data_IF_640256097072
#
_entry.id   IF_640256097072
#
_cell.length_a   1.000
_cell.length_b   1.000
_cell.length_c   1.000
_cell.angle_alpha   90.00
_cell.angle_beta   90.00
_cell.angle_gamma   90.00
#
_symmetry.space_group_name_H-M   'P 1'
#
loop_
_entity.id
_entity.type
_entity.pdbx_description
1 polymer ?
#
# COMPACT_ATOMS: atom_id res chain seq x y z
N UNK A 1 -54.65 9.33 28.50
CA UNK A 1 -55.60 8.56 29.80
C UNK A 1 -54.26 7.18 29.41
N UNK A 2 -53.63 6.74 30.50
CA UNK A 2 -52.80 5.50 31.21
C UNK A 2 -51.98 4.89 30.54
N UNK A 3 -50.31 4.83 30.88
CA UNK A 3 -50.18 3.84 32.19
C UNK A 3 -49.86 2.43 31.83
N UNK A 4 -49.15 1.95 31.74
CA UNK A 4 -48.02 1.41 32.83
C UNK A 4 -46.75 0.41 32.33
N UNK A 5 -45.74 0.55 32.42
CA UNK A 5 -44.89 -0.10 33.40
C UNK A 5 -44.46 -1.16 33.34
N UNK A 6 -42.86 -1.32 32.77
CA UNK A 6 -41.85 -1.91 33.44
C UNK A 6 -41.91 -3.53 33.75
N UNK A 7 -40.72 -4.04 33.29
CA UNK A 7 -40.33 -5.07 34.03
C UNK A 7 -38.62 -5.26 33.93
N UNK A 8 -37.78 -4.82 34.51
CA UNK A 8 -36.42 -5.41 34.71
C UNK A 8 -36.79 -6.87 35.37
N UNK A 9 -35.79 -7.63 34.58
CA UNK A 9 -34.84 -8.60 35.50
C UNK A 9 -33.65 -8.61 35.18
N UNK A 10 -32.77 -8.98 36.17
CA UNK A 10 -31.31 -9.20 36.43
C UNK A 10 -31.20 -10.64 36.94
N UNK A 11 -30.55 -11.76 36.58
CA UNK A 11 -30.13 -12.73 37.12
C UNK A 11 -28.81 -13.54 36.50
N UNK A 12 -27.69 -13.36 36.81
CA UNK A 12 -26.40 -13.71 37.72
C UNK A 12 -25.83 -15.09 37.51
N UNK A 13 -24.59 -15.04 37.91
CA UNK A 13 -23.40 -15.86 37.63
C UNK A 13 -23.83 -17.21 38.17
N UNK A 14 -23.48 -18.04 37.43
CA UNK A 14 -23.10 -19.39 38.50
C UNK A 14 -21.51 -19.80 37.32
N UNK A 15 -20.70 -19.68 38.25
CA UNK A 15 -19.08 -20.88 38.38
C UNK A 15 -19.54 -21.80 38.55
N UNK A 16 -18.67 -22.73 38.21
CA UNK A 16 -18.60 -24.05 38.36
C UNK A 16 -17.09 -25.10 38.01
N UNK A 17 -15.68 -24.88 39.17
CA UNK A 17 -15.06 -25.54 39.38
C UNK A 17 -15.51 -27.09 39.51
N UNK A 18 -14.98 -27.86 38.83
CA UNK A 18 -14.59 -29.34 39.32
C UNK A 18 -13.81 -30.04 38.94
N UNK A 19 -12.57 -30.28 39.64
CA UNK A 19 -11.50 -30.64 39.75
C UNK A 19 -11.78 -32.27 40.03
N UNK A 20 -11.05 -33.03 38.67
CA UNK A 20 -10.96 -34.69 39.23
C UNK A 20 -9.93 -35.58 38.64
N UNK A 21 -9.00 -36.10 39.60
CA UNK A 21 -7.96 -37.20 39.51
C UNK A 21 -8.53 -38.30 39.09
N UNK A 22 -7.21 -39.74 38.52
CA UNK A 22 -7.04 -40.37 38.30
C UNK A 22 -7.52 -41.33 37.43
N UNK A 23 -6.03 -41.74 36.14
CA UNK A 23 -4.84 -42.20 37.13
C UNK A 23 -4.67 -43.57 36.11
N UNK A 24 -3.26 -43.50 35.74
CA UNK A 24 -2.05 -45.22 35.49
C UNK A 24 -2.66 -45.80 34.03
N UNK A 25 -1.45 -45.72 33.53
CA UNK A 25 -0.76 -46.63 33.49
C UNK A 25 0.43 -47.05 31.92
N UNK A 26 1.33 -46.70 32.45
CA UNK A 26 2.80 -47.33 31.67
C UNK A 26 2.64 -47.39 30.14
N UNK A 27 4.42 -47.13 29.15
CA UNK A 27 5.63 -47.54 29.85
C UNK A 27 6.76 -47.14 28.67
N UNK A 28 7.64 -46.43 29.11
CA UNK A 28 8.67 -46.39 28.94
C UNK A 28 9.32 -46.27 27.53
N UNK A 29 9.93 -45.23 26.94
CA UNK A 29 11.68 -45.68 26.80
C UNK A 29 12.05 -43.91 26.70
N UNK A 30 13.21 -43.26 27.43
CA UNK A 30 14.00 -42.19 27.24
C UNK A 30 14.98 -42.37 25.92
N UNK A 31 15.59 -41.28 25.76
CA UNK A 31 16.84 -41.30 25.61
C UNK A 31 17.31 -39.98 25.20
N UNK A 32 17.92 -39.72 26.69
CA UNK A 32 18.92 -38.37 27.18
C UNK A 32 20.03 -38.15 25.96
N UNK A 33 19.95 -36.98 26.02
CA UNK A 33 21.51 -36.72 25.66
C UNK A 33 21.65 -34.95 26.19
N UNK A 34 21.96 -34.20 27.06
CA UNK A 34 22.91 -33.53 27.69
C UNK A 34 23.29 -32.69 26.98
N UNK A 35 23.12 -31.13 28.00
CA UNK A 35 23.93 -30.10 27.54
C UNK A 35 25.38 -30.18 27.98
N UNK A 36 25.81 -29.41 26.88
CA UNK A 36 27.30 -28.78 27.43
C UNK A 36 27.67 -27.43 26.95
N UNK A 37 27.68 -26.61 28.15
CA UNK A 37 28.08 -25.30 28.91
C UNK A 37 29.91 -25.47 28.89
N UNK A 38 30.17 -24.13 27.74
CA UNK A 38 31.33 -23.82 27.89
C UNK A 38 31.74 -22.20 28.21
N UNK A 39 32.21 -21.58 28.91
CA UNK A 39 32.18 -20.12 29.58
C UNK A 39 33.95 -20.39 29.10
N UNK A 40 34.73 -19.25 28.54
CA UNK A 40 36.17 -18.67 29.48
C UNK A 40 36.83 -17.60 28.31
N UNK A 41 36.44 -16.24 28.50
CA UNK A 41 37.42 -15.24 29.39
C UNK A 41 38.90 -15.41 28.53
N UNK A 42 39.29 -14.08 28.63
CA UNK A 42 40.55 -13.50 28.35
C UNK A 42 41.62 -14.01 27.56
N UNK A 43 42.30 -12.59 27.07
CA UNK A 43 42.43 -11.16 27.75
C UNK A 43 44.15 -10.93 27.08
N UNK A 44 44.45 -9.58 27.00
CA UNK A 44 45.42 -9.23 26.74
C UNK A 44 46.50 -8.97 24.97
N UNK A 45 46.55 -8.14 25.03
CA UNK A 45 47.54 -6.91 25.44
C UNK A 45 49.09 -6.36 24.57
N UNK A 46 48.91 -5.11 24.28
CA UNK A 46 50.27 -4.36 24.37
C UNK A 46 51.02 -4.39 23.45
N UNK A 47 51.29 -3.34 22.63
CA UNK A 47 51.77 -2.13 22.69
C UNK A 47 53.26 -2.19 21.63
N UNK A 48 52.99 -0.42 20.99
CA UNK A 48 53.95 0.48 21.38
C UNK A 48 55.21 0.25 20.06
N UNK A 49 55.15 1.10 19.64
CA UNK A 49 55.61 2.69 19.56
C UNK A 49 56.52 3.12 18.10
N UNK A 50 56.61 4.19 18.00
CA UNK A 50 57.62 5.06 18.00
C UNK A 50 58.15 5.52 16.57
N UNK A 51 57.66 6.67 16.30
CA UNK A 51 58.19 8.27 16.07
C UNK A 51 59.37 8.04 14.76
N UNK A 52 59.40 8.88 14.11
CA UNK A 52 59.99 10.60 14.19
C UNK A 52 59.97 10.79 12.60
N UNK A 53 59.73 12.53 12.72
CA UNK A 53 60.52 13.72 12.90
C UNK A 53 60.97 13.54 11.11
N UNK A 54 60.55 15.14 10.81
CA UNK A 54 61.25 16.06 11.12
C UNK A 54 61.95 16.44 9.45
N UNK A 55 61.97 17.13 8.61
CA UNK A 55 62.44 19.08 8.48
C UNK A 55 62.12 19.25 7.30
N UNK A 56 61.42 20.65 7.17
CA UNK A 56 62.26 21.84 6.91
C UNK A 56 62.65 21.65 5.12
N UNK A 57 62.53 23.01 4.79
CA UNK A 57 62.27 23.92 4.87
C UNK A 57 62.43 25.03 3.10
N UNK A 58 61.64 26.00 2.93
CA UNK A 58 61.61 27.51 2.51
C UNK A 58 62.71 27.55 0.97
N UNK A 59 61.97 28.40 0.32
CA UNK A 59 62.03 29.77 -0.11
C UNK A 59 62.01 30.40 -2.06
N UNK A 60 60.99 31.03 -1.82
CA UNK A 60 60.80 32.28 -2.28
C UNK A 60 61.09 32.34 -3.48
N UNK A 61 60.97 32.85 -4.15
CA UNK A 61 61.01 34.34 -5.18
C UNK A 61 59.66 33.72 -6.43
N UNK A 62 59.70 35.53 -5.85
CA UNK A 62 58.68 36.01 -6.77
C UNK A 62 58.75 36.55 -8.52
N UNK A 63 58.02 36.91 -8.89
CA UNK A 63 57.77 37.86 -10.17
C UNK A 63 56.01 37.78 -10.26
N UNK A 64 55.98 39.24 -10.73
CA UNK A 64 54.56 39.73 -10.85
C UNK A 64 53.98 39.56 -12.36
N UNK A 65 52.77 39.40 -12.69
CA UNK A 65 52.51 40.44 -13.87
C UNK A 65 51.13 40.06 -14.17
N UNK A 66 50.08 40.55 -13.67
CA UNK A 66 48.71 41.57 -14.46
C UNK A 66 47.79 40.89 -15.02
N UNK A 67 46.75 40.44 -14.57
CA UNK A 67 45.19 41.11 -15.00
C UNK A 67 44.84 40.20 -15.96
N UNK A 68 43.82 39.49 -15.54
CA UNK A 68 42.49 39.26 -16.30
C UNK A 68 41.67 38.80 -15.19
N UNK A 69 40.17 39.90 -14.49
CA UNK A 69 39.17 39.89 -14.12
C UNK A 69 38.11 38.93 -14.94
N UNK A 70 37.92 37.88 -14.97
CA UNK A 70 36.59 36.77 -15.33
C UNK A 70 35.72 36.80 -13.92
N UNK A 71 35.05 37.59 -13.52
CA UNK A 71 34.18 37.53 -12.54
C UNK A 71 33.50 36.06 -13.36
N UNK A 72 33.77 35.33 -12.50
CA UNK A 72 33.20 33.74 -12.66
C UNK A 72 31.77 34.38 -11.66
N UNK A 73 30.79 34.74 -11.52
CA UNK A 73 29.77 34.79 -10.63
C UNK A 73 29.93 33.08 -10.47
N UNK A 74 30.45 32.31 -9.22
CA UNK A 74 29.72 30.88 -8.88
C UNK A 74 28.25 31.78 -7.78
N UNK A 75 27.41 31.62 -8.74
CA UNK A 75 26.08 31.65 -7.97
C UNK A 75 26.00 29.96 -7.09
N UNK A 76 26.73 30.00 -5.87
CA UNK A 76 26.61 29.73 -4.43
C UNK A 76 25.16 29.26 -4.61
N UNK A 77 24.39 28.52 -4.75
CA UNK A 77 22.73 28.09 -4.34
C UNK A 77 23.26 27.60 -3.08
N UNK A 78 22.31 28.47 -2.13
CA UNK A 78 22.51 28.40 -0.26
C UNK A 78 21.71 26.95 -0.93
N UNK A 79 22.85 25.68 -0.27
CA UNK A 79 21.97 24.59 -0.09
C UNK A 79 20.65 24.63 0.81
N UNK A 80 19.34 24.47 0.12
CA UNK A 80 17.98 24.44 1.37
C UNK A 80 18.13 23.74 2.21
N UNK A 81 17.39 23.93 3.33
CA UNK A 81 17.57 22.64 4.51
C UNK A 81 16.84 22.02 3.79
N UNK A 82 17.41 20.81 4.26
CA UNK A 82 16.28 19.61 3.38
C UNK A 82 15.10 19.16 4.24
N UNK A 83 14.32 19.24 3.58
CA UNK A 83 13.11 18.56 4.53
C UNK A 83 12.73 17.20 4.53
N UNK A 84 12.87 16.48 5.79
CA UNK A 84 12.22 15.44 6.30
C UNK A 84 10.80 14.79 5.90
N UNK A 85 10.57 13.64 4.93
CA UNK A 85 9.28 13.78 4.50
C UNK A 85 9.66 11.88 4.78
N UNK A 86 8.39 11.49 5.27
CA UNK A 86 8.41 10.07 6.09
C UNK A 86 6.99 10.07 4.77
N UNK A 87 7.24 8.50 4.28
CA UNK A 87 6.14 8.01 3.38
C UNK A 87 6.07 6.43 3.73
N UNK A 88 4.75 6.29 3.60
CA UNK A 88 4.26 4.56 3.99
C UNK A 88 3.30 4.39 2.62
N UNK A 89 3.66 3.21 2.70
CA UNK A 89 3.18 2.39 0.76
C UNK A 89 2.42 1.13 1.41
N UNK A 90 1.03 1.00 0.70
CA UNK A 90 0.64 -0.89 0.84
C UNK A 90 1.39 -1.31 0.31
N UNK A 91 1.76 -2.91 0.66
CA UNK A 91 2.26 -3.96 -0.14
C UNK A 91 1.59 -4.47 -1.03
N UNK A 92 1.82 -3.75 -2.27
CA UNK A 92 1.53 -3.86 -4.04
C UNK A 92 1.58 -3.19 -4.82
N UNK A 93 0.67 -2.40 -5.36
CA UNK A 93 0.69 -1.68 -6.63
C UNK A 93 1.06 -0.33 -6.03
N UNK A 94 0.68 -0.11 -5.42
CA UNK A 94 0.29 1.45 -4.79
C UNK A 94 1.73 1.39 -4.21
N UNK A 95 2.66 0.74 -4.08
CA UNK A 95 4.21 0.56 -3.72
C UNK A 95 4.81 0.94 -4.46
N UNK A 96 4.50 -0.26 -5.92
CA UNK A 96 5.51 -0.64 -6.94
C UNK A 96 5.65 0.62 -7.53
N UNK A 97 5.04 1.54 -7.59
CA UNK A 97 5.12 3.22 -8.34
C UNK A 97 6.29 4.00 -7.90
N UNK A 98 6.79 3.70 -6.08
CA UNK A 98 7.55 4.62 -5.77
C UNK A 98 8.65 4.06 -5.59
N UNK A 99 9.27 2.35 -6.26
CA UNK A 99 10.70 1.62 -5.97
C UNK A 99 11.63 2.49 -6.71
N UNK A 100 11.63 3.00 -7.71
CA UNK A 100 12.78 4.27 -8.59
C UNK A 100 12.98 5.27 -7.32
N UNK A 101 11.97 6.16 -6.92
CA UNK A 101 12.17 7.21 -5.96
C UNK A 101 12.93 6.18 -4.19
N UNK A 102 12.49 5.55 -4.04
CA UNK A 102 13.12 4.80 -2.71
C UNK A 102 14.41 4.29 -3.02
N UNK A 103 14.55 3.54 -4.08
CA UNK A 103 16.19 3.56 -4.45
C UNK A 103 17.22 4.51 -4.85
N UNK A 104 16.69 5.57 -5.26
CA UNK A 104 17.30 6.94 -5.45
C UNK A 104 17.40 7.19 -4.01
N UNK A 105 16.78 7.67 -3.42
CA UNK A 105 16.60 8.14 -1.85
C UNK A 105 17.72 7.55 -1.00
N UNK A 106 18.20 6.16 -1.37
CA UNK A 106 19.11 5.33 -0.47
C UNK A 106 20.92 6.27 -0.63
N UNK A 107 20.85 6.48 -1.56
CA UNK A 107 22.01 7.37 -2.49
C UNK A 107 21.72 8.81 -1.54
N UNK A 108 20.82 9.77 -1.00
CA UNK A 108 20.58 10.80 -0.28
C UNK A 108 19.28 11.39 -1.18
N UNK A 109 19.64 12.22 -0.77
CA UNK A 109 17.96 13.61 -0.57
C UNK A 109 17.86 13.45 -2.06
N UNK A 110 16.95 13.48 -2.61
CA UNK A 110 16.42 13.92 -3.74
C UNK A 110 14.89 14.87 -3.55
N UNK A 111 14.88 15.71 -5.07
CA UNK A 111 14.42 17.09 -4.89
C UNK A 111 14.41 18.09 -3.73
N UNK A 112 15.23 18.07 -2.74
CA UNK A 112 15.52 18.39 -1.38
C UNK A 112 15.06 18.05 -0.40
N UNK A 113 14.56 17.04 -0.67
CA UNK A 113 13.55 15.56 0.48
C UNK A 113 14.55 14.99 0.54
N UNK A 114 14.96 14.42 2.23
CA UNK A 114 15.65 13.21 2.69
C UNK A 114 13.97 12.47 3.37
N UNK A 115 14.44 11.40 2.41
CA UNK A 115 12.73 10.19 2.91
C UNK A 115 13.34 9.13 3.41
N UNK A 116 11.99 8.93 4.38
CA UNK A 116 12.04 7.99 5.01
C UNK A 116 10.81 7.05 4.54
N UNK A 117 11.00 5.59 3.69
CA UNK A 117 9.90 4.71 3.29
C UNK A 117 9.40 3.87 4.29
N UNK A 118 8.20 3.29 4.56
CA UNK A 118 7.87 1.89 5.13
C UNK A 118 6.53 1.79 4.26
N UNK A 119 6.81 0.21 3.33
CA UNK A 119 5.97 -0.57 3.05
C UNK A 119 5.09 -1.40 4.24
N UNK A 120 3.88 -1.11 4.43
CA UNK A 120 2.80 -1.59 5.60
C UNK A 120 2.32 -2.79 4.85
N UNK A 121 1.68 -4.40 5.63
CA UNK A 121 0.77 -5.09 4.93
C UNK A 121 -0.42 -4.59 5.16
N UNK A 122 -0.74 -4.02 5.55
CA UNK A 122 -2.47 -3.79 5.87
C UNK A 122 -2.38 -2.27 6.09
N UNK A 123 -3.81 -1.31 5.68
CA UNK A 123 -4.34 -0.05 6.07
C UNK A 123 -4.20 0.35 7.19
N UNK A 124 -4.55 -0.71 8.18
CA UNK A 124 -4.79 0.07 9.70
C UNK A 124 -3.33 -0.03 10.12
N UNK A 125 -2.22 -0.07 9.93
CA UNK A 125 -0.62 -0.27 9.88
C UNK A 125 -0.87 1.66 9.67
N UNK A 126 -0.75 1.95 8.71
CA UNK A 126 -1.29 3.13 7.79
C UNK A 126 -1.96 4.48 8.33
N UNK A 127 -2.92 4.29 8.62
CA UNK A 127 -3.92 4.81 8.76
C UNK A 127 -3.52 5.77 10.56
N UNK A 128 -3.17 4.91 11.65
CA UNK A 128 -3.09 5.48 12.70
C UNK A 128 -1.53 6.89 12.37
N UNK A 129 -0.43 6.02 11.76
CA UNK A 129 0.58 6.73 11.60
C UNK A 129 0.51 7.83 11.35
N UNK A 130 -0.49 8.39 9.67
CA UNK A 130 -0.91 9.07 9.05
C UNK A 130 -1.91 10.78 9.83
N UNK A 131 -2.48 9.93 11.38
CA UNK A 131 -3.00 10.48 11.56
C UNK A 131 -2.25 11.04 12.67
N UNK A 132 -1.47 10.40 13.24
CA UNK A 132 -0.69 11.10 14.64
C UNK A 132 0.89 11.83 13.73
N UNK A 133 1.10 12.07 12.79
CA UNK A 133 1.80 12.48 12.16
C UNK A 133 3.26 11.91 12.11
N UNK A 134 3.36 10.38 12.00
CA UNK A 134 4.26 9.91 12.32
C UNK A 134 4.90 9.68 10.62
N UNK A 135 3.87 9.87 10.06
CA UNK A 135 3.90 9.28 8.15
C UNK A 135 3.20 10.71 7.86
N UNK A 136 3.75 11.20 6.96
CA UNK A 136 3.58 12.41 5.81
C UNK A 136 2.69 12.61 4.88
N UNK A 137 3.57 11.35 3.61
CA UNK A 137 2.80 10.84 3.05
C UNK A 137 2.38 9.48 2.92
N UNK A 138 1.19 9.14 2.10
CA UNK A 138 1.18 8.01 2.59
C UNK A 138 0.16 7.56 1.17
N UNK A 139 0.51 6.12 0.78
CA UNK A 139 -0.32 5.52 -0.65
C UNK A 139 -1.37 4.61 0.07
N UNK A 140 -2.15 4.67 -0.25
CA UNK A 140 -3.81 4.01 0.38
C UNK A 140 -5.23 3.94 -0.47
N UNK A 141 -5.36 3.03 -0.54
CA UNK A 141 -6.94 2.50 -1.10
C UNK A 141 -7.96 4.27 -1.60
N UNK A 142 -8.32 4.66 -2.52
CA UNK A 142 -8.68 5.57 -2.79
C UNK A 142 -9.99 5.76 -1.79
N UNK A 143 -10.94 4.56 -1.48
CA UNK A 143 -11.87 5.44 -0.44
C UNK A 143 -11.27 5.47 1.07
N UNK A 144 -10.74 4.66 1.06
CA UNK A 144 -9.76 5.26 2.39
C UNK A 144 -9.33 6.78 2.72
N UNK A 145 -9.22 7.01 1.44
CA UNK A 145 -8.60 8.63 2.04
C UNK A 145 -9.57 9.62 2.13
N UNK A 146 -11.00 9.20 1.59
CA UNK A 146 -12.46 9.89 1.88
C UNK A 146 -12.61 9.98 3.32
N UNK A 147 -12.47 8.84 3.52
CA UNK A 147 -12.44 8.00 5.09
C UNK A 147 -11.97 8.96 6.23
N UNK A 148 -11.25 8.58 5.42
CA UNK A 148 -9.88 9.61 6.74
C UNK A 148 -10.08 11.02 6.67
N UNK A 149 -10.22 11.87 5.72
CA UNK A 149 -10.53 13.01 5.16
C UNK A 149 -11.58 13.21 6.55
N UNK A 150 -13.04 12.90 6.20
CA UNK A 150 -14.44 12.37 6.79
C UNK A 150 -13.94 12.82 8.00
N UNK A 151 -13.06 11.51 8.57
CA UNK A 151 -12.87 11.26 10.03
C UNK A 151 -12.20 11.88 10.48
N UNK A 152 -11.19 12.85 9.92
CA UNK A 152 -10.30 13.82 10.66
C UNK A 152 -10.25 15.53 10.10
N UNK A 153 -11.42 15.79 10.22
CA UNK A 153 -12.03 17.07 9.98
C UNK A 153 -11.39 17.62 8.98
N UNK A 154 -10.77 16.92 7.34
CA UNK A 154 -9.68 17.44 6.67
C UNK A 154 -8.43 17.70 6.82
N UNK A 155 -7.95 16.58 7.73
CA UNK A 155 -6.37 16.70 7.61
C UNK A 155 -5.76 16.11 6.88
N UNK A 156 -6.33 15.64 5.69
CA UNK A 156 -5.41 14.97 4.70
C UNK A 156 -6.26 15.31 3.60
N UNK A 157 -5.34 15.55 2.63
CA UNK A 157 -5.30 15.47 0.94
C UNK A 157 -4.89 14.45 0.11
N UNK A 158 -5.59 14.34 -1.08
CA UNK A 158 -4.79 13.62 -2.04
C UNK A 158 -4.30 14.78 -3.15
N UNK A 159 -3.21 13.88 -2.98
CA UNK A 159 -1.92 14.14 -4.38
C UNK A 159 -2.49 13.85 -5.51
N UNK A 160 -2.31 12.82 -5.71
CA UNK A 160 -2.23 12.10 -7.20
C UNK A 160 -3.24 10.34 -7.08
N UNK A 161 -4.11 9.92 -7.73
CA UNK A 161 -4.28 8.22 -8.10
C UNK A 161 -2.93 8.07 -8.74
N UNK A 162 -2.54 6.89 -8.03
CA UNK A 162 -1.26 6.05 -8.26
C UNK A 162 -1.58 4.81 -8.66
N UNK A 163 -2.94 4.14 -8.50
CA UNK A 163 -3.30 2.64 -9.22
C UNK A 163 -4.56 2.73 -9.81
N UNK A 164 -5.06 2.72 -10.95
CA UNK A 164 -6.04 2.12 -11.07
C UNK A 164 -6.55 0.85 -11.08
N UNK A 165 -8.12 0.47 -11.92
CA UNK A 165 -8.87 -1.00 -11.33
C UNK A 165 -7.34 -2.39 -11.98
N UNK A 166 -7.24 -2.91 -10.46
CA UNK A 166 -5.93 -3.66 -10.87
C UNK A 166 -7.13 -4.87 -10.46
N UNK A 167 -8.81 -5.05 -10.15
CA UNK A 167 -9.07 -6.49 -9.73
C UNK A 167 -9.62 -7.42 -10.72
N UNK A 168 -9.50 -9.10 -10.58
CA UNK A 168 -10.12 -9.69 -11.19
C UNK A 168 -10.60 -11.21 -10.86
N UNK A 169 -11.48 -11.39 -11.39
CA UNK A 169 -12.11 -12.96 -10.98
C UNK A 169 -11.10 -13.82 -11.87
N UNK A 170 -10.50 -14.59 -10.89
CA UNK A 170 -9.88 -15.99 -11.33
C UNK A 170 -10.80 -17.15 -10.61
N UNK A 171 -10.89 -18.10 -11.79
CA UNK A 171 -11.05 -19.48 -11.19
C UNK A 171 -10.45 -20.39 -12.00
N UNK A 172 -10.56 -21.57 -11.08
CA UNK A 172 -10.21 -23.22 -11.39
C UNK A 172 -10.89 -23.78 -12.16
N UNK A 173 -11.02 -23.33 -13.47
CA UNK A 173 -11.98 -24.16 -14.24
C UNK A 173 -12.02 -23.17 -15.37
N UNK A 174 -13.67 -23.51 -16.00
CA UNK A 174 -13.74 -22.74 -17.28
C UNK A 174 -15.45 -22.32 -17.32
N UNK A 175 -15.83 -21.83 -15.96
CA UNK A 175 -17.63 -21.87 -16.18
C UNK A 175 -18.05 -20.57 -15.93
N UNK A 176 -17.32 -19.26 -15.72
CA UNK A 176 -17.22 -18.35 -15.03
C UNK A 176 -17.20 -17.60 -16.47
N UNK A 177 -18.56 -17.15 -17.84
CA UNK A 177 -18.31 -16.23 -19.01
C UNK A 177 -18.44 -14.67 -18.85
N UNK A 178 -19.18 -14.34 -17.70
CA UNK A 178 -19.90 -13.14 -17.95
C UNK A 178 -19.94 -13.09 -16.01
N UNK A 179 -20.33 -11.88 -15.76
CA UNK A 179 -20.58 -11.42 -14.12
C UNK A 179 -21.43 -12.23 -13.83
N UNK A 180 -22.87 -12.57 -14.73
CA UNK A 180 -24.02 -13.36 -14.42
C UNK A 180 -23.71 -14.89 -13.82
N UNK A 181 -22.73 -15.64 -14.34
CA UNK A 181 -21.81 -17.13 -14.01
C UNK A 181 -21.95 -16.86 -12.64
N UNK A 182 -21.49 -15.82 -11.78
CA UNK A 182 -21.14 -16.02 -10.71
C UNK A 182 -22.16 -16.05 -9.78
N UNK A 183 -23.77 -16.41 -9.85
CA UNK A 183 -24.76 -16.10 -9.08
C UNK A 183 -24.59 -17.33 -8.47
N UNK A 184 -25.02 -17.79 -6.98
CA UNK A 184 -24.89 -18.70 -6.71
C UNK A 184 -23.38 -19.69 -6.42
N UNK A 185 -22.55 -19.07 -6.70
CA UNK A 185 -21.12 -19.07 -6.31
C UNK A 185 -20.66 -18.64 -5.18
N UNK A 186 -19.15 -19.45 -4.91
CA UNK A 186 -18.24 -18.67 -3.78
C UNK A 186 -17.47 -17.93 -4.14
N UNK A 187 -17.25 -17.06 -3.95
CA UNK A 187 -16.24 -16.46 -4.23
C UNK A 187 -15.16 -15.76 -2.83
N UNK A 188 -14.01 -15.69 -2.77
CA UNK A 188 -13.31 -16.17 -1.69
C UNK A 188 -12.34 -14.61 -2.41
N UNK A 189 -12.42 -13.91 -1.32
CA UNK A 189 -12.08 -12.05 -1.45
C UNK A 189 -11.47 -11.68 0.04
N UNK A 190 -10.86 -10.97 -0.35
CA UNK A 190 -10.44 -9.84 0.68
C UNK A 190 -10.24 -8.42 0.13
N UNK A 191 -10.14 -7.48 1.51
CA UNK A 191 -10.66 -6.30 1.69
C UNK A 191 -11.83 -5.59 2.22
N UNK A 192 -11.98 -6.55 3.09
CA UNK A 192 -13.37 -5.70 3.51
C UNK A 192 -13.95 -4.69 4.11
N UNK A 193 -14.62 -3.52 3.05
CA UNK A 193 -14.74 -2.51 3.79
C UNK A 193 -13.90 -1.57 3.26
N UNK A 194 -13.27 -1.54 2.46
CA UNK A 194 -12.60 -1.34 1.05
C UNK A 194 -12.37 -1.65 -0.42
N UNK A 195 -12.15 -0.44 -1.42
CA UNK A 195 -11.89 -0.56 -2.76
C UNK A 195 -12.69 -1.75 -3.44
N UNK A 196 -12.06 -3.09 -2.59
CA UNK A 196 -12.02 -4.23 -3.45
C UNK A 196 -14.08 -4.52 -3.10
N UNK A 197 -14.43 -4.19 -2.12
CA UNK A 197 -15.68 -5.08 -1.40
C UNK A 197 -16.88 -4.27 -2.18
N UNK A 198 -16.49 -2.88 -2.46
CA UNK A 198 -17.64 -1.87 -3.28
C UNK A 198 -17.15 -2.01 -4.83
N UNK A 199 -16.28 -2.11 -5.44
CA UNK A 199 -16.73 -2.49 -6.65
C UNK A 199 -16.72 -3.64 -6.62
N UNK A 200 -16.96 -4.91 -6.61
CA UNK A 200 -17.57 -6.10 -6.54
C UNK A 200 -18.89 -6.04 -6.09
N UNK A 201 -19.53 -5.19 -5.25
CA UNK A 201 -20.65 -5.22 -5.17
C UNK A 201 -21.48 -4.24 -6.54
N UNK A 202 -20.89 -3.11 -6.94
CA UNK A 202 -21.30 -2.12 -7.56
C UNK A 202 -21.22 -3.37 -8.79
N UNK A 203 -20.16 -4.04 -9.36
CA UNK A 203 -20.47 -4.91 -10.76
C UNK A 203 -21.41 -6.15 -10.51
N UNK A 204 -22.00 -6.36 -9.31
CA UNK A 204 -22.65 -7.36 -9.34
C UNK A 204 -24.01 -7.13 -9.41
N UNK A 205 -24.21 -5.60 -8.48
CA UNK A 205 -25.64 -5.15 -8.49
C UNK A 205 -26.28 -4.75 -9.66
N UNK A 206 -25.07 -3.89 -10.60
CA UNK A 206 -25.17 -3.53 -11.97
C UNK A 206 -25.52 -4.52 -12.84
N UNK A 207 -25.39 -5.63 -12.86
CA UNK A 207 -25.68 -7.33 -13.42
C UNK A 207 -26.57 -7.79 -12.90
N UNK A 208 -27.59 -7.42 -11.81
CA UNK A 208 -29.01 -7.70 -11.31
C UNK A 208 -28.71 -8.87 -10.07
N UNK A 209 -27.20 -9.28 -9.55
CA UNK A 209 -26.91 -10.38 -8.85
C UNK A 209 -27.02 -9.43 -7.26
N UNK A 210 -27.46 -9.65 -6.52
CA UNK A 210 -27.36 -9.35 -5.22
C UNK A 210 -26.47 -10.14 -4.33
N UNK A 211 -25.56 -9.12 -3.73
CA UNK A 211 -24.04 -9.66 -3.31
C UNK A 211 -24.58 -10.17 -1.72
N UNK A 212 -25.47 -9.75 -1.27
CA UNK A 212 -25.82 -10.08 -0.33
C UNK A 212 -26.48 -11.93 0.34
N UNK A 213 -27.48 -12.15 -1.42
CA UNK A 213 -28.36 -13.61 -1.44
C UNK A 213 -27.85 -13.83 -2.59
N UNK A 214 -27.68 -13.71 -3.24
CA UNK A 214 -27.50 -14.57 -4.54
C UNK A 214 -26.08 -15.08 -5.27
N UNK A 215 -25.11 -14.87 -4.32
CA UNK A 215 -23.67 -15.42 -3.79
C UNK A 215 -23.14 -15.16 -2.77
N UNK A 216 -21.79 -16.64 -2.60
CA UNK A 216 -21.49 -16.07 -0.87
C UNK A 216 -20.13 -15.30 -1.27
N UNK A 217 -19.83 -14.52 -0.64
CA UNK A 217 -18.49 -13.96 -0.78
C UNK A 217 -17.59 -14.51 0.58
N UNK A 218 -16.69 -15.19 0.59
CA UNK A 218 -15.82 -15.93 1.98
C UNK A 218 -14.70 -15.03 1.66
N UNK A 219 -14.91 -13.85 2.87
CA UNK A 219 -14.12 -12.89 3.03
C UNK A 219 -12.59 -13.38 3.61
N UNK A 220 -11.58 -13.25 3.09
CA UNK A 220 -10.05 -13.33 3.84
C UNK A 220 -9.58 -11.95 4.72
N UNK A 221 -8.90 -11.87 5.54
CA UNK A 221 -7.84 -11.23 6.18
C UNK A 221 -6.58 -10.61 5.02
N UNK A 222 -6.49 -11.00 4.37
CA UNK A 222 -5.44 -11.18 3.20
C UNK A 222 -5.59 -11.36 1.91
N UNK A 223 -4.88 -11.15 0.48
CA UNK A 223 -5.41 -11.78 -0.51
C UNK A 223 -4.23 -13.02 -0.96
N UNK A 224 -3.44 -13.42 0.26
CA UNK A 224 -2.38 -14.42 0.39
C UNK A 224 -3.34 -15.61 0.48
N UNK A 225 -4.46 -15.54 1.50
CA UNK A 225 -5.24 -16.56 1.84
C UNK A 225 -6.12 -16.59 1.24
N UNK A 226 -7.02 -15.83 0.12
CA UNK A 226 -7.21 -16.29 -1.16
C UNK A 226 -6.37 -16.80 -2.15
N UNK A 227 -5.52 -16.59 -2.40
CA UNK A 227 -4.30 -17.76 -3.56
C UNK A 227 -4.64 -18.66 -2.52
N UNK A 228 -4.35 -19.32 -1.31
CA UNK A 228 -4.63 -20.50 -0.70
C UNK A 228 -5.80 -21.12 -0.99
N UNK A 229 -6.34 -20.47 -0.53
CA UNK A 229 -7.94 -21.23 -0.62
C UNK A 229 -8.27 -21.58 -2.56
N UNK A 230 -8.28 -20.63 -2.98
CA UNK A 230 -8.11 -21.29 -4.30
C UNK A 230 -7.38 -22.27 -4.90
N UNK A 231 -5.92 -22.51 -4.66
CA UNK A 231 -5.05 -23.46 -4.48
C UNK A 231 -5.75 -25.14 -3.97
N UNK A 232 -6.74 -24.59 -3.19
CA UNK A 232 -7.40 -25.90 -2.11
C UNK A 232 -8.92 -26.53 -2.73
N UNK A 233 -8.91 -25.66 -3.65
CA UNK A 233 -10.61 -25.53 -4.62
C UNK A 233 -10.65 -25.94 -5.91
N UNK A 234 -11.44 -27.35 -6.31
CA UNK A 234 -10.73 -27.62 -7.93
C UNK A 234 -11.95 -26.90 -8.24
N UNK A 235 -13.12 -26.25 -8.27
CA UNK A 235 -13.95 -25.19 -8.92
C UNK A 235 -13.73 -23.56 -8.33
N UNK A 236 -12.65 -23.44 -7.61
CA UNK A 236 -12.71 -22.00 -6.76
C UNK A 236 -12.79 -20.82 -7.64
N UNK A 237 -13.12 -19.87 -7.06
CA UNK A 237 -13.23 -18.55 -7.51
C UNK A 237 -12.83 -17.45 -6.44
N UNK A 238 -11.72 -17.17 -7.02
CA UNK A 238 -11.34 -15.98 -6.20
C UNK A 238 -11.32 -14.53 -6.69
N UNK A 239 -11.80 -13.36 -5.66
CA UNK A 239 -11.13 -11.87 -6.47
C UNK A 239 -10.06 -11.73 -6.10
N UNK A 240 -9.22 -11.38 -6.99
CA UNK A 240 -7.75 -10.79 -6.61
C UNK A 240 -7.24 -9.63 -7.48
N UNK A 241 -6.59 -8.83 -6.57
CA UNK A 241 -5.62 -7.70 -7.29
C UNK A 241 -4.47 -8.28 -7.98
N UNK A 242 -3.64 -7.79 -9.01
CA UNK A 242 -2.46 -7.71 -9.48
C UNK A 242 -1.87 -7.53 -8.04
N UNK A 243 -0.20 -8.35 -7.80
CA UNK A 243 0.21 -9.20 -8.52
C UNK A 243 -0.14 -10.35 -8.15
N UNK A 244 -0.98 -10.52 -7.19
CA UNK A 244 -1.59 -11.98 -6.50
C UNK A 244 -2.51 -12.78 -7.45
N UNK A 245 -3.13 -12.36 -8.47
CA UNK A 245 -3.44 -13.19 -9.68
C UNK A 245 -2.15 -13.73 -10.38
N UNK A 246 -1.17 -12.80 -10.77
CA UNK A 246 0.05 -13.86 -11.26
C UNK A 246 0.99 -15.03 -10.22
N UNK A 247 1.12 -14.36 -9.03
CA UNK A 247 1.43 -15.44 -8.03
C UNK A 247 0.50 -16.50 -8.02
N UNK A 248 -0.71 -16.15 -7.90
CA UNK A 248 -1.64 -18.01 -8.16
C UNK A 248 -1.29 -18.51 -9.66
N UNK A 249 -1.20 -18.07 -10.25
CA UNK A 249 -1.39 -18.65 -12.14
C UNK A 249 0.14 -19.41 -11.59
N UNK A 250 0.96 -18.27 -11.22
CA UNK A 250 2.45 -19.28 -10.97
C UNK A 250 2.50 -20.79 -10.14
N UNK A 251 1.98 -20.47 -9.51
CA UNK A 251 1.57 -21.53 -8.37
C UNK A 251 0.25 -22.76 -8.84
N UNK A 252 -0.71 -22.33 -10.30
CA UNK A 252 -1.23 -23.07 -10.56
C UNK A 252 -1.93 -23.01 -12.05
N UNK A 253 -1.00 -23.20 -12.93
CA UNK A 253 -0.68 -23.20 -14.39
C UNK A 253 -2.25 -23.42 -15.10
N UNK A 254 -3.76 -23.95 -14.41
CA UNK A 254 -4.63 -24.06 -14.89
C UNK A 254 -5.93 -22.77 -14.22
N UNK A 255 -4.88 -21.97 -13.54
CA UNK A 255 -5.93 -21.17 -13.12
C UNK A 255 -5.76 -19.64 -14.46
N UNK A 256 -7.19 -19.36 -14.48
CA UNK A 256 -6.97 -18.73 -15.25
C UNK A 256 -8.03 -16.70 -15.05
N UNK A 257 -7.51 -15.69 -15.80
CA UNK A 257 -8.52 -14.59 -15.56
C UNK A 257 -9.75 -14.57 -16.29
N UNK A 258 -10.78 -15.02 -15.49
CA UNK A 258 -12.54 -14.92 -16.16
C UNK A 258 -12.76 -13.57 -16.34
N UNK A 259 -12.50 -12.69 -15.92
CA UNK A 259 -13.47 -11.15 -15.64
C UNK A 259 -12.16 -10.02 -14.89
N UNK A 260 -11.75 -9.07 -15.76
CA UNK A 260 -11.14 -8.44 -15.49
C UNK A 260 -12.62 -7.10 -15.04
N UNK A 261 -12.39 -6.76 -13.77
CA UNK A 261 -13.15 -6.01 -13.07
C UNK A 261 -13.38 -4.51 -13.14
N UNK A 262 -12.37 -4.34 -14.32
CA UNK A 262 -12.03 -3.19 -14.81
C UNK A 262 -12.83 -2.82 -16.18
N UNK A 263 -12.86 -3.68 -17.03
CA UNK A 263 -13.59 -3.41 -18.03
C UNK A 263 -15.28 -3.94 -17.32
N UNK A 264 -15.60 -4.53 -17.11
CA UNK A 264 -16.88 -4.85 -15.92
C UNK A 264 -17.57 -3.36 -15.48
N UNK A 265 -16.64 -2.78 -14.74
CA UNK A 265 -16.97 -0.96 -14.25
C UNK A 265 -17.28 -0.26 -15.25
N UNK A 266 -15.85 -0.08 -16.36
CA UNK A 266 -16.17 0.53 -17.63
C UNK A 266 -17.70 0.21 -18.53
N UNK A 267 -18.18 -1.16 -18.65
CA UNK A 267 -19.49 -1.11 -19.03
C UNK A 267 -20.59 -1.04 -18.63
N UNK A 268 -20.61 -0.72 -16.86
CA UNK A 268 -21.60 -0.09 -16.74
C UNK A 268 -21.90 1.42 -16.53
N UNK A 269 -20.27 1.71 -16.54
CA UNK A 269 -20.12 3.37 -16.66
C UNK A 269 -20.62 3.97 -18.20
N UNK A 270 -20.60 3.17 -19.27
CA UNK A 270 -20.75 3.55 -20.58
C UNK A 270 -21.75 4.35 -21.14
N UNK A 271 -22.77 4.25 -19.99
CA UNK A 271 -24.42 5.28 -20.51
C UNK A 271 -24.16 6.32 -19.38
N UNK A 272 -23.34 6.19 -18.77
CA UNK A 272 -23.11 7.37 -17.41
C UNK A 272 -23.12 8.90 -18.19
N UNK A 273 -24.17 10.01 -17.17
CA UNK A 273 -23.84 11.17 -17.57
C UNK A 273 -21.59 11.59 -17.30
N UNK A 274 -21.83 10.87 -16.08
CA UNK A 274 -20.11 11.38 -15.63
C UNK A 274 -19.53 10.17 -15.39
N UNK A 275 -18.83 9.87 -16.33
CA UNK A 275 -18.22 8.35 -16.63
C UNK A 275 -17.22 8.09 -15.44
N UNK A 276 -17.27 7.34 -14.62
CA UNK A 276 -16.48 6.91 -13.53
C UNK A 276 -15.55 6.07 -13.52
N UNK A 277 -14.09 5.75 -13.45
CA UNK A 277 -12.96 4.54 -13.29
C UNK A 277 -12.77 3.60 -12.24
N UNK A 278 -12.51 2.62 -12.63
CA UNK A 278 -12.51 1.81 -11.33
C UNK A 278 -10.85 2.35 -10.38
N UNK A 279 -10.70 2.73 -9.39
CA UNK A 279 -9.78 3.53 -8.58
C UNK A 279 -9.32 2.50 -7.50
N UNK A 280 -8.30 2.13 -7.64
CA UNK A 280 -7.49 1.16 -6.77
C UNK A 280 -6.91 1.84 -5.44
N UNK A 281 -5.99 2.61 -5.51
CA UNK A 281 -5.06 3.62 -4.87
C UNK A 281 -4.83 5.02 -5.13
N UNK A 282 -4.06 5.45 -3.90
CA UNK A 282 -4.37 7.12 -4.04
C UNK A 282 -2.62 7.46 -3.25
N UNK A 283 -2.09 8.59 -3.54
CA UNK A 283 -1.28 8.66 -2.41
C UNK A 283 -2.12 10.73 -1.93
N UNK A 284 -2.07 10.49 -0.21
CA UNK A 284 -2.49 11.57 0.43
C UNK A 284 -1.30 11.97 1.06
N UNK A 285 -1.25 13.22 1.44
CA UNK A 285 -0.48 14.23 2.24
C UNK A 285 -1.24 14.29 3.51
N UNK A 286 -0.46 14.55 4.55
CA UNK A 286 -1.26 15.54 5.97
C UNK A 286 -1.48 17.09 5.56
N UNK A 287 -2.70 17.17 5.84
CA UNK A 287 -3.01 18.90 5.15
C UNK A 287 -1.73 20.02 6.23
N UNK A 288 -1.51 19.78 6.99
CA UNK A 288 -0.53 20.34 7.63
C UNK A 288 0.92 20.42 7.17
N UNK A 289 1.21 19.29 6.90
CA UNK A 289 2.16 19.14 6.19
C UNK A 289 2.61 20.00 4.80
N UNK A 290 1.33 19.35 4.17
CA UNK A 290 1.14 20.44 2.78
C UNK A 290 1.39 21.67 2.83
N UNK A 291 0.60 22.59 3.98
CA UNK A 291 0.88 23.66 4.42
C UNK A 291 2.15 23.97 4.81
N UNK A 292 2.68 23.57 5.37
CA UNK A 292 4.27 23.94 6.40
C UNK A 292 5.34 23.90 5.01
N UNK A 293 4.94 22.57 4.14
CA UNK A 293 6.47 22.34 3.26
C UNK A 293 5.76 22.34 1.80
N UNK A 294 4.78 23.33 1.38
CA UNK A 294 4.48 23.08 -0.90
C UNK A 294 5.37 22.68 -0.92
N UNK A 295 6.57 23.48 -1.28
CA UNK A 295 7.77 22.84 -2.06
C UNK A 295 8.15 21.25 -1.93
N UNK A 296 8.23 21.10 -0.64
CA UNK A 296 8.96 18.93 -0.67
C UNK A 296 8.00 18.75 -1.00
N UNK A 297 5.92 18.91 -0.74
CA UNK A 297 5.16 18.12 -1.35
C UNK A 297 5.25 18.30 -3.04
N UNK A 298 5.51 19.37 -3.56
CA UNK A 298 5.69 19.81 -4.93
C UNK A 298 7.32 18.91 -5.68
N UNK A 299 8.06 18.58 -4.59
CA UNK A 299 9.47 18.09 -5.28
C UNK A 299 9.14 16.31 -5.11
N UNK A 300 7.93 15.73 -4.41
CA UNK A 300 8.06 14.30 -3.82
C UNK A 300 7.01 14.32 -5.35
N UNK A 301 6.05 14.73 -5.44
CA UNK A 301 4.92 14.80 -6.65
C UNK A 301 5.69 14.76 -8.14
N UNK A 302 7.07 15.37 -8.21
CA UNK A 302 7.86 15.51 -9.47
C UNK A 302 8.93 14.18 -9.43
N UNK A 303 9.22 13.55 -8.13
CA UNK A 303 9.96 12.58 -7.92
C UNK A 303 9.49 11.60 -8.20
N UNK A 304 8.01 11.34 -7.85
CA UNK A 304 7.21 10.30 -7.70
C UNK A 304 6.53 10.09 -8.88
N UNK A 305 6.42 11.22 -10.08
CA UNK A 305 6.31 10.86 -11.27
C UNK A 305 7.14 10.22 -12.15
N UNK A 306 8.33 10.50 -11.79
CA UNK A 306 9.74 10.67 -13.22
C UNK A 306 9.52 8.38 -12.24
N UNK A 307 9.41 8.40 -10.77
CA UNK A 307 9.45 6.88 -10.40
C UNK A 307 8.09 5.74 -11.17
N UNK A 308 6.96 6.71 -11.18
CA UNK A 308 6.00 5.80 -11.71
C UNK A 308 6.63 5.49 -13.20
N UNK A 309 7.14 6.87 -14.26
CA UNK A 309 7.26 6.49 -15.43
C UNK A 309 8.61 5.65 -16.09
N UNK A 310 9.83 5.38 -14.97
CA UNK A 310 10.75 4.75 -14.91
C UNK A 310 9.61 3.21 -14.44
N UNK A 311 9.29 2.89 -14.12
CA UNK A 311 8.71 1.77 -13.33
C UNK A 311 8.14 1.30 -14.60
N UNK A 312 7.27 1.81 -15.74
CA UNK A 312 6.25 1.64 -16.61
C UNK A 312 7.39 1.26 -17.90
N UNK A 313 8.19 2.15 -17.47
CA UNK A 313 9.13 2.26 -19.34
C UNK A 313 10.11 0.93 -18.93
N UNK A 314 10.53 0.40 -17.76
CA UNK A 314 11.59 -0.22 -17.36
C UNK A 314 11.34 -1.33 -16.49
N UNK A 315 10.24 -2.50 -17.20
CA UNK A 315 9.59 -3.32 -16.62
C UNK A 315 10.74 -4.67 -15.78
N UNK A 316 11.56 -5.27 -16.36
CA UNK A 316 12.89 -5.65 -15.75
C UNK A 316 13.21 -5.03 -14.94
N UNK A 317 13.94 -4.27 -14.67
CA UNK A 317 14.79 -3.53 -14.01
C UNK A 317 13.91 -2.80 -12.81
N UNK A 318 12.50 -2.43 -12.93
CA UNK A 318 11.70 -2.01 -11.70
C UNK A 318 11.58 -3.73 -11.45
N UNK A 319 11.31 -4.87 -11.39
CA UNK A 319 10.95 -5.92 -11.14
C UNK A 319 11.95 -6.04 -10.24
N UNK A 320 13.41 -5.68 -10.33
CA UNK A 320 14.43 -5.84 -9.44
C UNK A 320 14.47 -4.85 -8.09
N UNK A 321 13.84 -4.28 -8.45
CA UNK A 321 13.58 -3.18 -7.49
C UNK A 321 12.40 -3.50 -6.29
N UNK A 322 11.04 -3.87 -6.89
CA UNK A 322 10.20 -4.67 -6.06
C UNK A 322 10.82 -5.23 -5.18
N UNK A 323 11.36 -6.54 -5.94
CA UNK A 323 12.00 -7.69 -5.19
C UNK A 323 13.08 -7.11 -4.33
N UNK A 324 13.70 -6.10 -4.16
CA UNK A 324 15.17 -5.53 -3.49
C UNK A 324 13.74 -4.91 -2.19
N UNK A 325 12.63 -4.39 -2.52
CA UNK A 325 12.35 -3.94 -0.96
C UNK A 325 10.93 -4.87 -0.45
N UNK A 326 10.71 -6.20 -1.00
CA UNK A 326 10.28 -7.19 -0.43
C UNK A 326 8.85 -7.43 -0.56
N UNK A 327 8.42 -6.38 -2.19
CA UNK A 327 7.16 -6.44 -2.37
C UNK A 327 6.34 -7.88 -2.80
N UNK A 328 7.03 -8.22 -4.30
CA UNK A 328 7.14 -9.53 -4.46
C UNK A 328 8.17 -9.62 -4.80
N UNK A 329 8.58 -11.70 -5.22
CA UNK A 329 9.68 -11.76 -6.62
C UNK A 329 10.09 -10.71 -7.84
N UNK A 330 10.91 -10.78 -8.01
CA UNK A 330 10.98 -9.85 -9.33
C UNK A 330 10.32 -10.69 -10.48
N UNK A 331 10.65 -11.93 -10.51
CA UNK A 331 9.89 -12.73 -11.68
C UNK A 331 8.04 -12.91 -11.82
N UNK A 332 7.84 -12.59 -10.21
CA UNK A 332 6.47 -12.17 -10.71
C UNK A 332 5.81 -10.59 -10.84
N UNK A 333 6.78 -9.85 -10.18
CA UNK A 333 6.71 -8.39 -10.57
C UNK A 333 6.87 -8.27 -12.08
N UNK A 334 7.73 -8.22 -12.55
CA UNK A 334 8.21 -8.61 -14.48
C UNK A 334 6.48 -9.20 -15.02
N UNK A 335 6.44 -10.06 -14.63
CA UNK A 335 4.48 -10.82 -15.15
C UNK A 335 3.76 -9.69 -15.12
N UNK A 336 3.75 -9.04 -13.62
CA UNK A 336 2.51 -8.83 -13.15
C UNK A 336 2.69 -7.22 -13.37
N UNK A 337 3.54 -6.12 -13.54
CA UNK A 337 3.57 -4.91 -13.59
C UNK A 337 2.80 -4.32 -15.10
N UNK A 338 2.36 -5.12 -16.40
CA UNK A 338 2.05 -5.08 -17.15
C UNK A 338 0.44 -5.18 -17.22
N UNK A 339 -0.21 -5.20 -15.92
CA UNK A 339 -1.64 -5.46 -15.45
C UNK A 339 -1.76 -4.89 -14.08
N UNK A 340 -0.93 -3.94 -13.13
CA UNK A 340 -0.74 -3.46 -12.07
C UNK A 340 -0.97 -2.00 -12.58
N UNK A 341 -1.60 -1.30 -13.76
CA UNK A 341 -2.06 0.16 -14.17
C UNK A 341 -1.80 1.11 -13.19
N UNK A 342 -0.12 0.61 -12.75
CA UNK A 342 0.42 1.79 -11.72
C UNK A 342 0.39 3.03 -12.74
N UNK A 343 0.02 4.24 -12.23
CA UNK A 343 -0.24 5.33 -12.82
C UNK A 343 0.08 6.55 -12.00
N UNK A 344 0.50 8.08 -12.39
CA UNK A 344 0.65 9.38 -12.10
C UNK A 344 -0.87 10.35 -12.61
N UNK A 345 -1.50 10.31 -12.33
CA UNK A 345 -2.87 11.52 -12.05
C UNK A 345 -2.92 12.36 -11.08
N UNK A 346 -2.52 13.52 -11.27
CA UNK A 346 -2.96 14.54 -10.42
C UNK A 346 -3.61 15.69 -11.03
N UNK A 347 -4.19 16.90 -9.97
CA UNK A 347 -4.23 18.05 -10.41
C UNK A 347 -5.96 17.82 -10.51
N UNK A 348 -6.82 18.62 -11.66
CA UNK A 348 -8.28 18.58 -12.27
C UNK A 348 -8.47 17.00 -12.68
N UNK A 349 -7.37 16.49 -13.39
CA UNK A 349 -8.05 14.74 -13.49
C UNK A 349 -8.17 13.83 -12.53
N UNK A 350 -7.51 14.13 -11.41
CA UNK A 350 -7.52 13.81 -10.52
C UNK A 350 -8.74 13.61 -9.80
N UNK A 351 -9.43 15.20 -9.47
CA UNK A 351 -10.36 15.47 -9.05
C UNK A 351 -11.62 14.87 -9.47
N UNK A 352 -11.55 15.06 -10.98
CA UNK A 352 -12.80 14.58 -11.75
C UNK A 352 -12.53 13.33 -11.79
N UNK A 353 -11.73 12.51 -11.57
CA UNK A 353 -11.83 10.66 -11.81
C UNK A 353 -12.18 10.16 -10.27
N UNK A 354 -11.57 11.01 -8.70
CA UNK A 354 -11.56 10.32 -8.15
C UNK A 354 -12.71 10.89 -7.45
N UNK A 355 -13.39 12.06 -7.90
CA UNK A 355 -15.02 12.61 -7.19
C UNK A 355 -16.00 11.58 -7.78
N UNK A 356 -15.96 11.18 -9.44
CA UNK A 356 -17.01 10.54 -9.78
C UNK A 356 -16.86 8.55 -9.34
N UNK A 357 -16.04 8.55 -9.04
CA UNK A 357 -15.32 7.23 -8.19
C UNK A 357 -16.25 7.01 -6.88
N UNK A 358 -15.74 8.11 -6.33
CA UNK A 358 -16.61 8.35 -4.76
C UNK A 358 -18.05 8.29 -4.61
N UNK A 359 -18.40 9.10 -5.57
CA UNK A 359 -20.15 9.19 -5.93
C UNK A 359 -20.56 8.00 -6.42
N UNK A 360 -19.84 7.03 -6.90
CA UNK A 360 -20.67 5.63 -7.37
C UNK A 360 -20.59 4.86 -5.95
N UNK A 361 -19.43 5.31 -5.63
CA UNK A 361 -19.21 4.54 -3.76
C UNK A 361 -20.85 4.82 -2.86
N UNK A 362 -20.60 6.11 -2.60
CA UNK A 362 -21.54 6.95 -1.91
C UNK A 362 -22.77 6.65 -2.02
N UNK A 363 -23.19 6.30 -3.58
CA UNK A 363 -24.70 6.20 -3.91
C UNK A 363 -24.41 4.75 -3.13
N UNK A 364 -24.17 4.11 -3.63
CA UNK A 364 -24.15 2.13 -2.97
C UNK A 364 -24.29 2.24 -1.80
N UNK A 365 -23.24 3.05 -0.77
CA UNK A 365 -23.54 3.19 0.55
C UNK A 365 -22.34 4.15 1.24
N UNK A 366 -23.34 5.31 2.13
CA UNK A 366 -22.28 6.39 2.26
C UNK A 366 -21.13 5.93 3.38
N UNK A 367 -21.20 5.17 3.89
CA UNK A 367 -20.31 4.75 5.31
C UNK A 367 -18.47 4.54 4.13
N UNK A 368 -18.71 3.99 3.21
CA UNK A 368 -17.66 3.57 1.66
C UNK A 368 -16.99 4.81 1.84
N UNK A 369 -17.35 5.93 1.93
CA UNK A 369 -16.54 7.28 1.95
C UNK A 369 -16.24 7.85 3.61
N UNK A 370 -16.89 7.66 4.20
CA UNK A 370 -17.13 8.25 5.42
C UNK A 370 -18.11 8.77 5.86
N UNK A 371 -19.54 8.32 5.43
CA UNK A 371 -20.21 9.02 5.86
C UNK A 371 -20.93 10.53 4.76
N UNK A 372 -19.76 11.20 4.09
CA UNK A 372 -20.60 12.50 3.04
C UNK A 372 -18.73 12.16 1.91
N UNK A 373 -19.67 12.91 0.79
CA UNK A 373 -18.37 13.07 -0.28
C UNK A 373 -17.72 13.94 0.33
N UNK A 374 -16.13 14.54 0.32
CA UNK A 374 -15.38 15.51 0.37
C UNK A 374 -15.72 16.62 -0.38
N UNK A 375 -15.30 17.74 0.44
CA UNK A 375 -15.14 19.17 0.00
C UNK A 375 -13.95 19.27 -1.18
N UNK A 376 -13.93 20.56 -1.67
CA UNK A 376 -12.92 20.76 -2.72
C UNK A 376 -11.69 20.62 -1.99
N UNK A 377 -11.38 21.18 -0.79
CA UNK A 377 -10.18 21.32 0.08
C UNK A 377 -9.24 19.58 0.10
N UNK A 378 -9.89 18.61 -0.20
CA UNK A 378 -9.81 16.96 -0.54
C UNK A 378 -8.68 17.39 -1.09
N UNK A 379 -8.82 17.94 -2.47
CA UNK A 379 -8.20 17.81 -3.74
C UNK A 379 -6.69 18.64 -3.96
N UNK A 380 -5.67 18.10 -3.38
CA UNK A 380 -4.45 19.11 -3.76
C UNK A 380 -4.36 19.16 -5.05
N UNK A 381 -4.33 20.84 -5.74
CA UNK A 381 -4.13 21.49 -6.74
C UNK A 381 -2.92 22.45 -6.47
N UNK A 382 -1.94 21.77 -7.55
CA UNK A 382 -0.65 22.82 -7.23
C UNK A 382 -0.66 23.19 -9.13
#
# INVERSE_FOLDING_TARGET
MKKALSLIAALALSVSLLAGCGGNGGTETAAETTVTESTSVQESASAENAESEEVSSAAETAAAETASEETQSQTETAAGEETAVNVMALKGPTAMGMVQLMDSAEAGPVGGNSYTFTIAASADEVTPKLVQGDADIAAVPANLASVLYNNTDGQVQVLAINTLGVLYIVENGDSIQSVSDLAGKTIYASGKGSTPEYALNYILSGNGIDPETDVTIEWKSEHSECVAALASDEDGIAMLPQPFVTTAQAQNENLRVALDLTKEWDALQADAETPSALLTGVVVVRTAFAEEHPEAVNAFLDSYKESVDYVNANVTDAAALIEKYDIVTAAVAEKALPYCNITFIEGTEMQEKLSGYLNVLYEQNPASVGGALPADDFYYIR
#
